data_IF_915864583494
#
_entry.id   IF_915864583494
#
_cell.length_a   1.000
_cell.length_b   1.000
_cell.length_c   1.000
_cell.angle_alpha   90.00
_cell.angle_beta   90.00
_cell.angle_gamma   90.00
#
_symmetry.space_group_name_H-M   'P 1'
#
loop_
_entity.id
_entity.type
_entity.pdbx_description
1 polymer ?
#
# COMPACT_ATOMS: atom_id res chain seq x y z
N UNK A 1 26.70 23.58 -22.38
CA UNK A 1 27.12 22.15 -22.47
C UNK A 1 25.80 21.72 -21.13
N UNK A 2 25.00 21.04 -21.40
CA UNK A 2 23.61 20.46 -20.46
C UNK A 2 24.45 20.29 -19.28
N UNK A 3 24.69 20.35 -18.09
CA UNK A 3 25.21 19.64 -16.86
C UNK A 3 24.65 18.27 -16.22
N UNK A 4 23.51 18.08 -16.52
CA UNK A 4 22.57 17.21 -15.94
C UNK A 4 23.22 15.90 -17.89
N UNK A 5 23.36 15.73 -18.70
CA UNK A 5 24.20 15.31 -19.73
C UNK A 5 25.40 14.82 -19.46
N UNK A 6 26.28 15.70 -18.69
CA UNK A 6 27.49 15.44 -18.31
C UNK A 6 27.61 14.59 -16.98
N UNK A 7 26.95 14.63 -16.39
CA UNK A 7 26.66 13.39 -15.09
C UNK A 7 26.31 12.32 -15.41
N UNK A 8 25.67 11.99 -16.27
CA UNK A 8 25.17 10.89 -17.14
C UNK A 8 26.32 10.07 -17.43
N UNK A 9 26.98 11.22 -18.42
CA UNK A 9 27.84 10.07 -19.63
C UNK A 9 29.11 9.82 -18.43
N UNK A 10 29.11 10.72 -17.40
CA UNK A 10 30.43 10.24 -15.88
C UNK A 10 30.31 9.31 -15.59
N UNK A 11 28.71 8.65 -15.04
CA UNK A 11 28.71 7.80 -14.26
C UNK A 11 28.53 6.18 -15.05
N UNK A 12 28.13 6.51 -16.17
CA UNK A 12 28.12 5.45 -17.27
C UNK A 12 29.72 5.08 -17.51
N UNK A 13 30.70 5.70 -17.19
CA UNK A 13 32.09 5.72 -17.49
C UNK A 13 32.93 4.69 -16.45
N UNK A 14 32.47 5.24 -15.46
CA UNK A 14 33.35 4.49 -13.93
C UNK A 14 32.73 3.11 -13.75
N UNK A 15 31.11 2.46 -14.54
CA UNK A 15 31.28 0.92 -14.28
C UNK A 15 32.01 0.10 -15.03
N UNK A 16 32.94 0.55 -16.19
CA UNK A 16 33.40 -0.14 -17.09
C UNK A 16 34.35 -0.40 -16.91
N UNK A 17 35.04 -0.17 -15.42
CA UNK A 17 36.81 -0.76 -14.88
C UNK A 17 36.82 -1.11 -13.95
N UNK A 18 35.66 -2.79 -13.95
CA UNK A 18 35.74 -3.87 -12.76
C UNK A 18 35.54 -4.97 -14.01
N UNK A 19 37.27 -5.24 -14.41
CA UNK A 19 37.51 -6.36 -14.45
C UNK A 19 38.71 -7.47 -14.12
N UNK A 20 38.65 -8.78 -14.09
CA UNK A 20 39.87 -9.36 -14.00
C UNK A 20 39.88 -10.19 -12.48
N UNK A 21 39.61 -10.94 -12.09
CA UNK A 21 40.47 -12.54 -11.34
C UNK A 21 39.33 -13.46 -11.27
N UNK A 22 39.16 -14.93 -11.26
CA UNK A 22 40.25 -16.02 -11.59
C UNK A 22 39.43 -16.79 -12.58
N UNK A 23 39.86 -17.57 -13.35
CA UNK A 23 40.32 -18.85 -13.48
C UNK A 23 39.90 -20.18 -13.68
N UNK A 24 40.18 -20.85 -14.80
CA UNK A 24 39.76 -21.31 -15.55
C UNK A 24 40.54 -22.89 -14.96
N UNK A 25 39.85 -23.57 -15.02
CA UNK A 25 40.26 -25.30 -15.24
C UNK A 25 39.06 -26.21 -15.84
N UNK A 26 39.79 -26.87 -16.64
CA UNK A 26 39.05 -28.25 -17.60
C UNK A 26 38.87 -28.85 -16.82
N UNK A 27 37.94 -29.88 -17.24
CA UNK A 27 38.37 -31.88 -17.52
C UNK A 27 36.88 -31.89 -17.45
N UNK A 28 36.12 -32.29 -18.56
CA UNK A 28 36.20 -33.29 -19.66
C UNK A 28 35.79 -34.67 -18.65
N UNK A 29 34.64 -35.29 -19.65
CA UNK A 29 34.54 -36.35 -19.90
C UNK A 29 32.74 -36.93 -19.24
N UNK A 30 31.85 -37.35 -19.85
CA UNK A 30 30.98 -38.64 -19.57
C UNK A 30 29.53 -38.26 -20.04
N UNK A 31 29.04 -38.75 -21.33
CA UNK A 31 27.58 -39.38 -21.64
C UNK A 31 27.48 -40.26 -20.61
N UNK A 32 26.23 -40.23 -20.51
CA UNK A 32 25.22 -41.45 -21.12
C UNK A 32 23.68 -40.86 -20.71
N UNK A 33 22.34 -41.08 -21.29
CA UNK A 33 21.41 -41.47 -20.81
C UNK A 33 20.71 -42.04 -20.06
N UNK A 34 19.02 -42.62 -20.46
CA UNK A 34 18.01 -43.34 -19.90
C UNK A 34 17.83 -43.60 -18.49
N UNK A 35 16.27 -43.93 -18.02
CA UNK A 35 15.38 -43.93 -18.35
C UNK A 35 14.30 -43.59 -17.26
N UNK A 36 13.18 -42.84 -17.55
CA UNK A 36 11.72 -43.79 -17.28
C UNK A 36 11.47 -44.04 -15.78
N UNK A 37 10.32 -43.59 -15.21
CA UNK A 37 9.39 -43.66 -14.29
C UNK A 37 9.79 -44.54 -12.98
N UNK A 38 8.91 -44.12 -12.06
CA UNK A 38 7.29 -44.86 -11.57
C UNK A 38 6.81 -44.20 -10.47
N UNK A 39 5.60 -43.92 -10.43
CA UNK A 39 4.51 -43.99 -9.19
C UNK A 39 4.23 -44.66 -7.93
N UNK A 40 4.06 -44.61 -6.40
CA UNK A 40 3.45 -45.18 -5.83
C UNK A 40 3.06 -44.35 -4.80
N UNK A 41 2.15 -44.43 -4.55
CA UNK A 41 1.04 -44.23 -3.60
C UNK A 41 1.13 -44.72 -1.92
N UNK A 42 0.52 -44.03 -1.37
CA UNK A 42 -0.07 -44.93 -0.18
C UNK A 42 0.43 -44.34 1.53
N UNK A 43 -0.09 -43.38 2.16
CA UNK A 43 -0.63 -43.00 2.76
C UNK A 43 -0.62 -44.14 4.19
N UNK A 44 -0.62 -43.09 5.60
CA UNK A 44 -1.00 -43.96 6.71
C UNK A 44 0.33 -44.25 7.94
N UNK A 45 0.52 -43.39 9.27
CA UNK A 45 0.12 -44.25 10.21
C UNK A 45 -0.42 -42.83 11.26
N UNK A 46 -0.97 -43.61 11.81
CA UNK A 46 -1.64 -42.83 13.48
C UNK A 46 -1.57 -43.49 14.33
N UNK A 47 -1.27 -42.73 15.46
CA UNK A 47 -1.13 -42.81 16.73
C UNK A 47 -1.39 -41.89 17.71
N UNK A 48 -2.90 -42.31 18.36
CA UNK A 48 -3.44 -42.28 19.28
C UNK A 48 -2.20 -41.96 20.60
N UNK A 49 -2.21 -41.31 22.60
CA UNK A 49 -3.61 -41.18 22.32
C UNK A 49 -2.77 -39.99 23.77
N UNK A 50 -3.31 -39.46 24.60
CA UNK A 50 -3.88 -39.78 26.18
C UNK A 50 -4.21 -38.30 26.96
N UNK A 51 -5.06 -38.66 27.63
CA UNK A 51 -6.48 -37.94 28.51
C UNK A 51 -5.94 -37.60 29.36
N UNK A 52 -6.49 -36.59 30.43
CA UNK A 52 -6.73 -36.40 31.61
C UNK A 52 -7.50 -34.94 31.62
N UNK A 53 -9.07 -34.65 31.84
CA UNK A 53 -9.62 -34.69 33.23
C UNK A 53 -9.57 -33.40 34.32
N UNK A 54 -10.61 -32.63 33.58
CA UNK A 54 -11.58 -32.13 34.77
C UNK A 54 -11.75 -31.43 36.32
N UNK A 55 -12.07 -30.79 36.36
CA UNK A 55 -12.75 -30.10 37.40
C UNK A 55 -13.53 -28.85 37.45
N UNK A 56 -14.58 -28.36 37.19
CA UNK A 56 -15.67 -27.50 37.87
C UNK A 56 -15.46 -26.52 38.79
N UNK A 57 -15.70 -25.55 39.40
CA UNK A 57 -16.32 -24.72 40.07
C UNK A 57 -17.39 -23.34 40.14
N UNK A 58 -18.58 -23.54 40.18
CA UNK A 58 -19.41 -22.48 39.97
C UNK A 58 -19.27 -21.56 41.76
N UNK A 59 -19.62 -20.26 41.65
CA UNK A 59 -20.15 -19.35 41.90
C UNK A 59 -20.69 -18.19 42.24
N UNK A 60 -22.15 -18.57 42.27
CA UNK A 60 -22.96 -17.07 42.49
C UNK A 60 -22.98 -16.60 44.02
N UNK A 61 -22.87 -14.89 43.82
CA UNK A 61 -23.72 -14.36 45.18
C UNK A 61 -24.23 -13.09 44.40
N UNK A 62 -25.20 -12.95 44.93
CA UNK A 62 -26.09 -12.07 45.09
C UNK A 62 -26.24 -10.98 46.05
N UNK A 63 -26.41 -10.19 46.06
CA UNK A 63 -26.97 -8.95 47.12
C UNK A 63 -27.28 -7.81 46.54
N UNK A 64 -29.21 -7.14 46.37
CA UNK A 64 -29.77 -6.15 46.18
C UNK A 64 -29.71 -5.11 47.34
N UNK A 65 -29.59 -3.63 46.74
CA UNK A 65 -30.64 -2.68 47.09
C UNK A 65 -29.58 -1.19 47.50
N UNK A 66 -30.98 -0.13 46.19
CA UNK A 66 -31.53 0.89 46.58
C UNK A 66 -30.98 2.01 47.14
N UNK A 67 -31.15 3.21 45.97
CA UNK A 67 -31.48 4.62 45.98
C UNK A 67 -30.80 5.56 46.56
N UNK A 68 -30.21 6.72 45.74
CA UNK A 68 -31.42 8.20 46.12
C UNK A 68 -30.51 9.14 45.05
N UNK A 69 -31.83 9.86 44.33
CA UNK A 69 -31.63 10.99 43.63
C UNK A 69 -30.25 11.82 43.89
N UNK A 70 -29.76 12.68 43.77
CA UNK A 70 -30.38 14.39 43.12
C UNK A 70 -29.41 15.04 41.99
N UNK A 71 -30.05 15.85 41.33
CA UNK A 71 -30.14 16.33 40.07
C UNK A 71 -29.14 17.82 40.68
N UNK A 72 -28.29 18.71 40.02
CA UNK A 72 -28.11 20.05 39.87
C UNK A 72 -27.03 19.96 38.68
N UNK A 73 -27.85 20.63 37.69
CA UNK A 73 -27.48 22.07 36.98
C UNK A 73 -26.39 22.88 37.26
N UNK A 74 -25.37 23.41 36.72
CA UNK A 74 -24.77 24.73 36.69
C UNK A 74 -24.03 24.52 35.25
N UNK A 75 -24.18 25.41 34.39
CA UNK A 75 -23.46 25.94 33.22
C UNK A 75 -22.08 26.04 33.09
N UNK A 76 -21.38 25.57 32.00
CA UNK A 76 -20.90 26.38 30.88
C UNK A 76 -20.31 27.37 30.82
N UNK A 77 -18.81 27.40 30.79
CA UNK A 77 -17.85 28.09 30.51
C UNK A 77 -17.08 27.60 29.21
N UNK A 78 -17.46 28.19 27.90
CA UNK A 78 -16.77 27.89 26.34
C UNK A 78 -15.51 28.86 27.01
N UNK A 79 -14.68 28.31 27.01
CA UNK A 79 -13.13 28.85 25.89
C UNK A 79 -12.57 28.10 25.17
N UNK A 80 -13.19 27.90 23.88
CA UNK A 80 -12.54 28.03 23.07
C UNK A 80 -11.36 28.63 22.43
N UNK A 81 -10.60 28.17 23.05
CA UNK A 81 -9.02 28.89 22.74
C UNK A 81 -8.70 27.65 21.06
N UNK A 82 -8.68 28.77 20.14
CA UNK A 82 -8.45 28.44 18.94
C UNK A 82 -6.77 28.25 19.04
N UNK A 83 -6.16 27.59 19.23
CA UNK A 83 -4.74 27.31 19.57
C UNK A 83 -4.19 26.78 18.52
N UNK A 84 -3.18 27.44 17.50
CA UNK A 84 -2.47 27.79 16.06
C UNK A 84 -1.42 26.24 16.65
N UNK A 85 -2.16 25.04 17.36
CA UNK A 85 -1.75 24.21 17.61
C UNK A 85 -1.59 23.12 15.82
N UNK A 86 -0.42 22.55 15.35
CA UNK A 86 -0.15 21.75 14.58
C UNK A 86 -0.99 20.38 14.53
N UNK A 87 -1.55 20.05 13.79
CA UNK A 87 -2.33 18.57 14.32
C UNK A 87 -1.45 17.76 14.67
N UNK A 88 -1.87 16.95 15.94
CA UNK A 88 -1.11 15.64 16.85
C UNK A 88 -0.95 14.76 15.32
N UNK A 89 0.05 14.02 15.76
CA UNK A 89 0.49 12.51 15.10
C UNK A 89 -0.50 11.28 15.36
N UNK A 90 -1.08 10.24 14.93
CA UNK A 90 -1.96 9.31 15.23
C UNK A 90 -1.15 8.26 14.63
N UNK A 91 -1.32 6.71 15.52
CA UNK A 91 -0.22 5.93 16.11
C UNK A 91 -0.76 4.77 14.19
N UNK A 92 0.29 4.28 13.74
CA UNK A 92 0.18 3.73 12.76
C UNK A 92 1.00 2.44 12.74
N UNK A 93 1.76 1.61 13.81
CA UNK A 93 2.09 0.40 13.47
C UNK A 93 1.67 -0.17 14.66
N UNK A 94 0.77 -1.09 14.67
CA UNK A 94 0.13 -2.21 15.77
C UNK A 94 -0.05 -1.94 16.81
N UNK A 95 -0.47 -0.52 17.11
CA UNK A 95 -0.91 0.18 18.15
C UNK A 95 -2.05 0.62 17.62
N UNK A 96 -3.56 1.06 19.03
CA UNK A 96 -4.49 1.51 18.75
C UNK A 96 -4.41 2.69 19.01
N UNK A 97 -5.01 3.72 18.16
CA UNK A 97 -5.34 5.15 18.87
C UNK A 97 -6.35 4.99 20.39
N UNK A 98 -5.62 6.11 21.20
CA UNK A 98 -6.78 6.06 21.94
C UNK A 98 -7.81 7.37 22.57
N UNK A 99 -9.00 7.47 22.44
CA UNK A 99 -10.16 8.75 22.41
C UNK A 99 -10.80 8.88 23.70
N UNK A 100 -10.36 8.91 24.69
CA UNK A 100 -10.79 8.70 26.05
C UNK A 100 -12.34 9.10 26.20
N UNK A 101 -13.01 7.81 26.39
CA UNK A 101 -14.96 7.89 26.39
C UNK A 101 -15.14 8.36 25.00
N UNK A 102 -14.53 7.91 23.63
CA UNK A 102 -14.90 7.90 22.61
C UNK A 102 -14.66 6.26 22.00
N UNK A 103 -13.39 6.33 21.57
CA UNK A 103 -13.00 5.11 20.88
C UNK A 103 -11.84 4.93 20.89
N UNK A 104 -11.52 3.65 20.34
CA UNK A 104 -9.73 3.10 20.33
C UNK A 104 -9.71 2.50 18.49
N UNK A 105 -9.16 3.14 18.29
CA UNK A 105 -9.19 3.34 16.54
C UNK A 105 -8.16 3.03 16.36
N UNK A 106 -7.87 2.05 15.00
CA UNK A 106 -6.39 1.35 14.18
C UNK A 106 -6.50 2.22 12.46
N UNK A 107 -5.71 2.82 12.28
CA UNK A 107 -5.65 3.08 10.69
C UNK A 107 -4.74 2.40 9.91
N UNK A 108 -5.90 2.16 8.47
CA UNK A 108 -5.21 1.53 7.53
C UNK A 108 -5.37 2.21 6.41
N UNK A 109 -5.01 2.94 5.54
CA UNK A 109 -5.11 3.55 4.27
C UNK A 109 -4.74 2.76 3.50
N UNK A 110 -5.69 2.61 2.38
CA UNK A 110 -5.51 1.78 1.20
C UNK A 110 -5.63 3.02 -0.36
N UNK A 111 -4.98 2.93 -1.09
CA UNK A 111 -5.35 3.73 -2.54
C UNK A 111 -5.45 2.99 -3.40
N UNK A 112 -7.28 2.96 -4.07
CA UNK A 112 -7.45 2.32 -4.80
C UNK A 112 -8.14 2.73 -6.53
N UNK A 113 -7.41 2.30 -7.33
CA UNK A 113 -7.61 3.12 -8.55
C UNK A 113 -9.39 3.29 -9.19
N UNK A 114 -10.47 1.95 -8.46
CA UNK A 114 -11.63 1.91 -8.66
C UNK A 114 -11.86 1.60 -7.18
N UNK A 115 -13.60 1.96 -6.64
CA UNK A 115 -13.99 1.58 -5.65
C UNK A 115 -15.78 0.42 -5.86
N UNK A 116 -15.26 -0.46 -5.76
CA UNK A 116 -16.30 -1.68 -6.01
C UNK A 116 -17.09 -1.64 -4.80
N UNK A 117 -18.30 -1.05 -5.19
CA UNK A 117 -19.76 -0.78 -4.25
C UNK A 117 -21.07 -0.89 -4.76
N UNK A 118 -21.80 -1.30 -4.17
CA UNK A 118 -23.42 -1.46 -4.36
C UNK A 118 -23.74 -0.23 -4.25
N UNK A 119 -23.10 1.08 -3.32
CA UNK A 119 -23.37 2.71 -3.27
C UNK A 119 -23.64 3.28 -4.52
N UNK A 120 -24.41 3.87 -4.67
CA UNK A 120 -24.56 4.72 -5.81
C UNK A 120 -23.88 6.04 -5.96
N UNK A 121 -23.09 6.38 -4.39
CA UNK A 121 -22.53 7.76 -4.58
C UNK A 121 -21.19 7.11 -5.29
N UNK A 122 -20.87 6.05 -5.72
CA UNK A 122 -19.54 5.28 -6.01
C UNK A 122 -19.51 4.81 -7.37
N UNK A 123 -20.89 5.21 -8.40
CA UNK A 123 -21.05 4.64 -9.10
C UNK A 123 -20.39 5.54 -10.81
N UNK A 124 -19.20 5.73 -10.38
CA UNK A 124 -18.18 6.06 -11.26
C UNK A 124 -17.69 4.80 -12.18
N UNK A 125 -18.01 4.19 -13.44
CA UNK A 125 -17.50 3.38 -14.34
C UNK A 125 -15.74 4.05 -13.69
N UNK A 126 -14.78 2.92 -13.96
CA UNK A 126 -13.57 3.43 -14.24
C UNK A 126 -12.82 4.31 -14.80
N UNK A 127 -12.94 5.41 -14.34
CA UNK A 127 -12.50 7.23 -14.58
C UNK A 127 -10.54 6.86 -13.85
N UNK A 128 -10.06 6.89 -15.37
CA UNK A 128 -8.70 7.14 -15.04
C UNK A 128 -8.02 8.24 -15.22
N UNK A 129 -8.65 9.48 -14.73
CA UNK A 129 -8.14 10.81 -14.52
C UNK A 129 -8.52 10.61 -12.85
N UNK A 130 -9.00 10.04 -11.97
CA UNK A 130 -9.28 10.07 -10.28
C UNK A 130 -8.44 8.69 -9.67
N UNK A 131 -7.80 8.75 -8.39
CA UNK A 131 -7.92 7.77 -7.44
C UNK A 131 -8.79 7.29 -6.05
N UNK A 132 -8.94 7.40 -5.59
CA UNK A 132 -9.44 6.93 -4.36
C UNK A 132 -8.73 6.55 -3.32
N UNK A 133 -8.90 7.89 -2.20
CA UNK A 133 -7.95 6.98 -1.21
C UNK A 133 -8.92 6.75 -0.06
N UNK A 134 -8.78 5.37 0.30
CA UNK A 134 -9.82 4.40 1.65
C UNK A 134 -8.95 4.71 2.52
N UNK A 135 -9.47 5.74 3.75
CA UNK A 135 -9.05 5.59 4.70
C UNK A 135 -9.58 4.38 5.86
N UNK A 136 -9.29 3.45 5.98
CA UNK A 136 -10.03 2.81 6.90
C UNK A 136 -9.54 2.48 8.47
N UNK A 137 -10.95 2.90 9.06
CA UNK A 137 -10.69 3.12 10.44
C UNK A 137 -11.31 1.30 10.95
N UNK A 138 -10.46 1.07 11.77
CA UNK A 138 -11.04 -0.45 12.79
C UNK A 138 -11.50 0.53 13.98
N UNK A 139 -12.79 0.76 14.75
CA UNK A 139 -13.60 1.64 15.43
C UNK A 139 -13.55 0.50 16.26
N UNK A 140 -13.12 0.64 18.05
CA UNK A 140 -13.89 -0.27 19.15
C UNK A 140 -14.49 1.06 19.20
N UNK A 141 -15.62 1.15 19.84
CA UNK A 141 -16.49 1.76 20.94
C UNK A 141 -16.31 1.79 22.20
N UNK A 142 -15.71 2.65 22.98
CA UNK A 142 -15.45 2.61 24.77
C UNK A 142 -16.36 3.25 25.09
N UNK A 143 -17.00 3.80 24.69
CA UNK A 143 -18.57 4.30 25.64
C UNK A 143 -19.67 3.54 25.50
N UNK A 144 -20.35 4.20 26.52
CA UNK A 144 -21.93 3.13 27.09
C UNK A 144 -23.03 3.98 25.89
N UNK A 145 -22.92 4.35 25.12
CA UNK A 145 -23.86 5.07 24.48
C UNK A 145 -23.43 4.69 22.91
N UNK A 146 -23.98 4.11 22.06
CA UNK A 146 -24.31 3.98 20.46
C UNK A 146 -23.52 5.62 20.08
N UNK A 147 -22.60 5.62 19.27
CA UNK A 147 -21.97 7.31 18.78
C UNK A 147 -21.97 6.49 17.21
N UNK A 148 -22.31 8.04 16.46
CA UNK A 148 -22.24 7.95 15.31
C UNK A 148 -21.10 8.09 14.51
N UNK A 149 -20.39 7.58 13.55
CA UNK A 149 -19.33 7.64 13.42
C UNK A 149 -18.76 8.89 12.58
N UNK A 150 -19.73 9.23 11.62
CA UNK A 150 -19.88 10.94 10.99
C UNK A 150 -19.56 11.83 12.28
N UNK A 151 -20.31 11.97 13.15
CA UNK A 151 -20.14 13.00 14.30
C UNK A 151 -18.79 13.00 15.00
N UNK A 152 -18.48 11.70 15.03
CA UNK A 152 -16.73 11.32 15.69
C UNK A 152 -15.94 11.42 15.11
N UNK A 153 -15.52 11.45 14.09
CA UNK A 153 -14.39 11.12 13.27
C UNK A 153 -14.80 11.60 12.01
N UNK A 154 -14.13 12.88 11.28
CA UNK A 154 -14.00 12.80 10.27
C UNK A 154 -12.73 12.83 9.86
N UNK A 155 -12.43 12.56 8.45
CA UNK A 155 -11.02 12.55 7.62
C UNK A 155 -11.03 13.33 6.37
N UNK A 156 -9.91 14.25 6.26
CA UNK A 156 -9.29 14.74 5.03
C UNK A 156 -8.27 14.44 4.41
N UNK A 157 -8.13 14.41 3.06
CA UNK A 157 -6.90 14.32 2.64
C UNK A 157 -6.11 15.14 2.06
N UNK A 158 -4.54 15.91 2.29
CA UNK A 158 -4.31 16.74 1.86
C UNK A 158 -3.04 16.30 0.88
N UNK A 159 -2.77 16.50 -0.44
CA UNK A 159 -2.13 16.46 -1.57
C UNK A 159 -1.62 17.91 -2.04
N UNK A 160 -0.22 18.03 -1.59
CA UNK A 160 0.32 19.47 -2.08
C UNK A 160 -0.26 20.44 -0.61
N UNK A 161 -0.93 21.39 -1.26
CA UNK A 161 -1.31 22.54 -0.92
C UNK A 161 -3.22 22.56 -0.97
N UNK A 162 -3.91 21.45 -1.52
CA UNK A 162 -4.83 21.09 -1.76
C UNK A 162 -6.05 19.89 -0.65
N UNK A 163 -6.66 20.16 0.00
CA UNK A 163 -7.82 19.32 0.90
C UNK A 163 -8.23 18.66 -0.48
N UNK A 164 -9.18 17.55 0.28
CA UNK A 164 -9.97 16.46 -0.16
C UNK A 164 -10.45 15.90 0.92
N UNK A 165 -12.10 16.00 1.16
CA UNK A 165 -12.99 15.52 2.06
C UNK A 165 -13.46 14.17 1.83
N UNK A 166 -13.46 13.69 2.55
CA UNK A 166 -13.88 12.14 2.94
C UNK A 166 -15.15 12.32 3.32
N UNK A 167 -16.01 11.06 2.36
CA UNK A 167 -17.31 10.40 3.18
C UNK A 167 -17.03 9.20 3.95
N UNK A 168 -18.00 8.96 4.28
CA UNK A 168 -18.12 7.48 5.67
C UNK A 168 -18.93 6.53 5.18
N UNK A 169 -18.25 5.32 5.29
CA UNK A 169 -19.30 4.29 5.01
C UNK A 169 -18.87 3.22 5.85
N UNK A 170 -20.08 2.61 6.23
CA UNK A 170 -19.29 1.42 7.08
C UNK A 170 -19.35 0.05 6.71
N UNK A 171 -18.43 -0.95 7.08
CA UNK A 171 -18.73 -2.64 6.55
C UNK A 171 -19.66 -3.16 7.13
N UNK A 172 -20.88 -3.79 6.65
CA UNK A 172 -21.53 -5.02 6.98
C UNK A 172 -20.80 -6.09 7.36
N UNK A 173 -21.66 -6.49 9.11
CA UNK A 173 -21.10 -7.60 9.50
C UNK A 173 -20.79 -8.88 8.76
N UNK A 174 -21.10 -8.82 7.55
CA UNK A 174 -20.56 -10.01 6.68
C UNK A 174 -19.54 -9.65 5.45
N UNK A 175 -19.64 -8.13 6.11
CA UNK A 175 -18.24 -8.07 4.55
C UNK A 175 -18.62 -8.18 2.87
N UNK A 176 -20.13 -7.61 2.99
CA UNK A 176 -20.37 -8.18 1.34
C UNK A 176 -21.19 -6.72 0.74
N UNK A 177 -20.94 -5.70 2.13
CA UNK A 177 -21.60 -4.61 1.16
C UNK A 177 -21.24 -3.54 2.02
N UNK A 178 -21.53 -1.82 1.56
CA UNK A 178 -21.56 -0.85 2.69
C UNK A 178 -22.76 -0.24 2.67
N UNK A 179 -23.06 0.12 3.97
CA UNK A 179 -24.03 0.61 4.46
C UNK A 179 -23.71 2.29 4.76
N UNK A 180 -24.78 3.51 4.99
CA UNK A 180 -24.45 4.76 5.17
C UNK A 180 -24.07 4.09 6.70
N UNK A 181 -23.01 4.69 7.28
CA UNK A 181 -22.75 4.78 8.93
C UNK A 181 -23.32 5.38 9.84
N UNK A 182 -24.56 4.70 10.27
CA UNK A 182 -25.45 5.59 11.32
C UNK A 182 -24.93 5.39 12.64
N UNK A 183 -24.37 4.34 13.32
CA UNK A 183 -24.23 4.40 14.63
C UNK A 183 -23.00 3.02 14.93
N UNK A 184 -22.30 3.27 15.98
CA UNK A 184 -21.36 1.91 16.54
C UNK A 184 -21.81 1.69 17.89
N UNK A 185 -22.47 0.59 18.29
CA UNK A 185 -22.68 0.44 19.57
C UNK A 185 -21.99 0.24 20.49
N UNK A 186 -22.20 0.60 21.38
CA UNK A 186 -20.96 0.50 22.68
C UNK A 186 -20.57 -1.26 23.06
N UNK A 187 -19.35 -0.65 23.11
CA UNK A 187 -18.56 -2.12 23.33
C UNK A 187 -18.62 -2.62 22.21
N UNK A 188 -18.69 -2.28 20.64
CA UNK A 188 -18.65 -3.15 19.23
C UNK A 188 -17.22 -2.31 18.24
N UNK A 189 -16.86 -3.45 17.58
CA UNK A 189 -16.33 -3.11 16.90
C UNK A 189 -16.20 -3.14 15.29
N UNK A 190 -16.43 -1.75 14.41
CA UNK A 190 -16.83 -1.74 13.06
C UNK A 190 -15.58 -0.95 12.52
N UNK A 191 -15.42 -1.94 11.35
CA UNK A 191 -14.51 -1.26 10.24
C UNK A 191 -15.30 0.00 9.26
N UNK A 192 -15.04 1.76 9.22
CA UNK A 192 -15.60 2.72 9.05
C UNK A 192 -14.51 2.79 7.52
N UNK A 193 -15.18 2.89 6.43
CA UNK A 193 -14.53 3.71 5.17
C UNK A 193 -14.69 5.01 4.85
N UNK A 194 -13.15 5.95 5.20
CA UNK A 194 -13.42 7.24 4.90
C UNK A 194 -12.68 7.16 3.83
N UNK A 195 -13.29 7.85 2.89
CA UNK A 195 -13.06 7.57 1.14
C UNK A 195 -13.23 9.06 0.13
N UNK A 196 -12.19 9.20 0.18
CA UNK A 196 -11.64 10.71 -0.92
C UNK A 196 -11.61 10.41 -2.01
N UNK A 197 -12.32 11.18 -2.84
CA UNK A 197 -11.82 11.52 -4.23
C UNK A 197 -10.59 12.41 -4.77
N UNK A 198 -9.93 11.62 -5.46
CA UNK A 198 -8.46 12.92 -5.27
C UNK A 198 -7.76 12.52 -6.54
N UNK A 199 -7.31 13.59 -7.37
CA UNK A 199 -6.91 13.34 -8.85
C UNK A 199 -6.00 12.09 -9.12
N UNK A 200 -5.62 11.57 -10.21
CA UNK A 200 -4.72 10.16 -10.43
C UNK A 200 -3.63 11.06 -10.33
N UNK A 201 -2.86 10.33 -9.89
CA UNK A 201 -1.20 10.46 -9.47
C UNK A 201 -0.61 10.15 -10.40
N UNK A 202 0.43 11.20 -10.72
CA UNK A 202 1.62 11.06 -11.52
C UNK A 202 2.27 9.72 -11.45
N UNK A 203 2.82 9.28 -11.80
CA UNK A 203 4.09 8.21 -12.17
C UNK A 203 5.08 9.17 -10.83
N UNK A 204 5.54 7.76 -10.09
CA UNK A 204 6.54 7.90 -9.06
C UNK A 204 5.82 8.36 -7.81
N UNK A 205 6.66 9.13 -7.17
CA UNK A 205 6.53 9.54 -5.38
C UNK A 205 5.17 10.22 -5.48
N UNK A 206 3.62 9.86 -4.75
CA UNK A 206 3.15 11.16 -4.34
C UNK A 206 3.28 11.42 -2.60
N UNK A 207 3.35 12.20 -1.73
CA UNK A 207 3.12 12.26 -0.77
C UNK A 207 2.14 12.91 -0.71
N UNK A 208 0.95 12.41 0.36
CA UNK A 208 0.03 12.66 1.15
C UNK A 208 -0.12 12.90 2.74
N UNK A 209 -1.25 14.00 2.98
CA UNK A 209 -1.30 13.70 3.99
C UNK A 209 -2.77 13.49 4.86
N UNK A 210 -2.80 11.85 5.75
CA UNK A 210 -4.12 12.23 6.04
C UNK A 210 -4.40 12.94 7.10
N UNK A 211 -5.32 13.91 7.76
CA UNK A 211 -6.03 14.41 8.55
C UNK A 211 -7.89 13.79 9.58
N UNK A 212 -7.26 13.65 10.44
CA UNK A 212 -8.80 13.10 11.01
C UNK A 212 -8.71 14.34 12.10
N UNK A 213 -9.92 14.94 11.86
CA UNK A 213 -10.46 15.52 13.15
C UNK A 213 -11.66 14.97 13.69
N UNK A 214 -11.18 14.64 15.39
CA UNK A 214 -11.88 13.78 16.31
C UNK A 214 -12.05 14.87 17.79
N UNK A 215 -13.26 15.03 17.65
CA UNK A 215 -13.58 15.99 18.83
C UNK A 215 -13.22 17.22 18.67
N UNK A 216 -13.15 17.60 17.59
CA UNK A 216 -12.66 19.24 17.10
C UNK A 216 -11.30 19.29 17.38
N UNK A 217 -10.40 18.26 17.44
CA UNK A 217 -8.85 18.27 17.52
C UNK A 217 -8.22 17.39 16.44
N UNK A 218 -7.10 18.06 15.66
CA UNK A 218 -6.51 17.55 14.54
C UNK A 218 -5.54 16.60 14.46
N UNK A 219 -5.30 15.41 14.24
CA UNK A 219 -4.53 14.71 14.09
C UNK A 219 -4.16 14.16 12.74
N UNK A 220 -2.77 13.53 12.57
CA UNK A 220 -1.64 13.83 10.91
C UNK A 220 -1.16 13.11 10.83
N UNK A 221 -0.99 12.34 9.53
CA UNK A 221 0.25 11.48 9.21
C UNK A 221 0.46 11.54 8.01
N UNK A 222 1.64 11.62 7.33
CA UNK A 222 2.40 11.94 6.03
C UNK A 222 2.83 10.30 5.47
N UNK A 223 2.37 9.79 4.24
CA UNK A 223 2.49 9.22 3.89
C UNK A 223 3.10 9.20 2.44
N UNK A 224 3.61 8.18 1.83
CA UNK A 224 4.13 8.10 0.15
C UNK A 224 3.33 7.39 -0.12
N UNK A 225 3.17 7.16 -1.57
CA UNK A 225 2.24 6.41 -2.37
C UNK A 225 3.20 6.53 -3.72
N UNK A 226 3.95 5.03 -4.39
CA UNK A 226 4.23 4.66 -5.27
C UNK A 226 3.58 3.97 -6.34
N UNK A 227 2.93 5.10 -7.30
CA UNK A 227 2.32 4.93 -8.76
C UNK A 227 3.67 4.38 -9.51
N UNK A 228 3.09 2.75 -9.80
CA UNK A 228 3.57 2.22 -10.66
C UNK A 228 3.26 2.75 -12.05
N UNK A 229 3.64 1.99 -13.52
CA UNK A 229 3.34 2.08 -14.23
C UNK A 229 2.86 1.48 -15.22
N UNK A 230 2.13 1.71 -16.30
CA UNK A 230 1.39 1.11 -17.14
C UNK A 230 2.60 0.03 -18.11
N UNK A 231 2.10 -0.88 -18.53
CA UNK A 231 2.61 -2.35 -19.38
C UNK A 231 3.32 -0.98 -20.53
N UNK A 232 2.26 -0.47 -21.00
CA UNK A 232 2.43 0.30 -22.36
C UNK A 232 3.85 1.81 -21.99
N UNK A 233 3.81 2.18 -20.60
CA UNK A 233 4.33 2.94 -20.25
C UNK A 233 5.73 2.52 -20.18
N UNK A 234 6.07 1.61 -19.10
CA UNK A 234 7.68 0.38 -19.26
C UNK A 234 7.77 0.36 -20.31
N UNK A 235 6.87 -0.44 -21.46
CA UNK A 235 7.68 -0.69 -22.94
C UNK A 235 8.53 0.47 -23.56
N UNK A 236 7.48 1.86 -23.63
CA UNK A 236 8.17 3.07 -24.19
C UNK A 236 9.17 3.23 -23.69
N UNK A 237 9.64 2.88 -22.45
CA UNK A 237 11.12 3.23 -21.56
C UNK A 237 12.08 2.58 -21.99
N UNK A 238 11.69 1.12 -21.88
CA UNK A 238 12.48 0.07 -22.06
C UNK A 238 12.98 -0.02 -24.21
N UNK A 239 12.26 0.07 -24.15
CA UNK A 239 11.92 0.36 -26.58
C UNK A 239 13.33 1.82 -26.52
N UNK A 240 12.55 2.84 -25.79
CA UNK A 240 13.31 4.30 -26.02
C UNK A 240 15.45 3.84 -25.15
N UNK A 241 15.30 3.37 -24.79
CA UNK A 241 16.49 2.87 -24.25
C UNK A 241 17.27 1.87 -24.96
N UNK A 242 16.98 0.55 -25.61
CA UNK A 242 17.28 0.52 -26.93
C UNK A 242 17.68 1.46 -27.96
N UNK A 243 16.79 2.03 -28.64
CA UNK A 243 16.92 2.53 -29.43
C UNK A 243 18.06 3.52 -29.34
N UNK A 244 17.77 4.74 -28.07
CA UNK A 244 19.49 5.14 -27.91
C UNK A 244 20.69 4.78 -27.89
N UNK A 245 20.61 3.05 -27.24
CA UNK A 245 21.89 2.07 -27.36
C UNK A 245 22.07 1.78 -29.13
N UNK A 246 20.87 1.99 -29.54
CA UNK A 246 21.41 1.72 -31.18
C UNK A 246 21.52 3.01 -31.85
N UNK A 247 21.29 3.81 -31.54
CA UNK A 247 21.51 5.37 -32.34
C UNK A 247 22.89 5.30 -32.03
N UNK A 248 23.33 5.37 -31.00
CA UNK A 248 24.64 5.41 -30.22
C UNK A 248 25.75 4.79 -31.44
N UNK A 249 25.28 3.37 -31.11
CA UNK A 249 25.91 2.01 -31.80
C UNK A 249 26.51 2.65 -33.14
N UNK A 250 25.29 3.27 -34.06
CA UNK A 250 25.50 3.27 -35.68
C UNK A 250 26.02 4.78 -36.24
N UNK A 251 26.35 5.81 -34.82
CA UNK A 251 27.21 7.23 -34.89
C UNK A 251 28.87 6.45 -34.57
N UNK A 252 28.89 5.55 -34.49
CA UNK A 252 30.39 5.04 -34.29
C UNK A 252 31.03 4.46 -35.54
N UNK A 253 31.99 5.16 -35.96
CA UNK A 253 32.69 4.61 -37.34
C UNK A 253 33.50 3.42 -37.21
N UNK A 254 34.64 3.91 -36.10
CA UNK A 254 35.47 2.74 -35.69
C UNK A 254 34.68 1.03 -35.13
N UNK A 255 35.03 0.16 -36.11
CA UNK A 255 34.05 -1.03 -36.11
C UNK A 255 34.73 -1.69 -34.65
N UNK A 256 35.94 -1.96 -34.35
CA UNK A 256 36.95 -1.80 -32.80
C UNK A 256 35.93 -1.40 -32.23
N UNK A 257 35.83 0.07 -32.08
CA UNK A 257 34.88 0.56 -30.58
C UNK A 257 33.17 0.36 -31.10
N UNK A 258 32.78 0.01 -32.12
CA UNK A 258 31.17 -0.18 -32.22
C UNK A 258 31.26 -1.87 -31.29
N UNK A 259 32.25 -2.58 -31.66
CA UNK A 259 32.70 -4.06 -30.71
C UNK A 259 32.49 -4.05 -29.25
N UNK A 260 33.11 -2.75 -28.95
CA UNK A 260 33.55 -2.77 -27.68
C UNK A 260 31.91 -2.31 -26.49
N UNK A 261 31.09 -1.74 -27.05
CA UNK A 261 30.14 -0.99 -26.96
C UNK A 261 28.90 -2.10 -26.12
N UNK A 262 27.91 -1.56 -24.81
CA UNK A 262 26.90 -2.62 -24.83
C UNK A 262 26.01 -2.63 -26.14
N UNK A 263 25.18 -3.78 -25.94
CA UNK A 263 24.37 -4.10 -27.53
C UNK A 263 23.27 -3.45 -26.60
N UNK A 264 22.29 -3.00 -27.95
CA UNK A 264 20.64 -2.80 -27.81
C UNK A 264 19.90 -3.53 -26.70
N UNK A 265 19.68 -4.45 -26.97
CA UNK A 265 19.27 -5.61 -26.01
C UNK A 265 19.73 -5.52 -25.12
N UNK A 266 20.88 -5.51 -24.71
CA UNK A 266 21.49 -5.21 -23.43
C UNK A 266 21.20 -4.41 -22.88
N UNK A 267 20.96 -2.78 -23.37
CA UNK A 267 20.60 -2.04 -23.19
C UNK A 267 18.98 -1.97 -22.59
N UNK A 268 18.33 -2.32 -23.32
CA UNK A 268 17.02 -2.92 -22.75
C UNK A 268 16.61 -3.27 -21.12
N UNK A 269 17.48 -4.52 -21.38
CA UNK A 269 17.26 -5.54 -20.32
C UNK A 269 18.08 -4.52 -18.89
N UNK A 270 19.28 -3.99 -18.91
CA UNK A 270 19.64 -2.92 -18.04
C UNK A 270 18.78 -1.88 -17.95
N UNK A 271 17.55 -1.01 -18.34
CA UNK A 271 16.89 -0.46 -18.21
C UNK A 271 15.57 -1.15 -17.36
N UNK A 272 15.56 -2.30 -17.88
CA UNK A 272 14.58 -3.20 -17.13
C UNK A 272 15.50 -3.46 -15.54
N UNK A 273 15.77 -3.82 -15.62
CA UNK A 273 16.94 -3.85 -14.35
C UNK A 273 16.47 -2.29 -13.39
N UNK A 274 16.83 -1.39 -14.07
CA UNK A 274 16.67 -0.12 -13.19
C UNK A 274 15.27 -0.11 -12.70
N UNK A 275 14.12 -0.62 -13.76
CA UNK A 275 13.21 -0.59 -13.32
C UNK A 275 12.30 -1.31 -12.19
N UNK A 276 12.90 -2.59 -12.27
CA UNK A 276 12.80 -3.68 -11.18
C UNK A 276 13.23 -2.77 -9.69
N UNK A 277 14.34 -2.30 -9.45
CA UNK A 277 14.81 -1.33 -8.11
C UNK A 277 13.67 -0.15 -7.94
N UNK A 278 13.08 0.32 -9.28
CA UNK A 278 12.58 1.65 -8.77
C UNK A 278 11.01 1.49 -8.22
N UNK A 279 10.45 0.29 -8.96
CA UNK A 279 9.00 -0.49 -8.93
C UNK A 279 8.91 -1.81 -8.99
N UNK A 280 9.31 -2.05 -7.31
CA UNK A 280 9.75 -3.00 -6.58
C UNK A 280 8.08 -3.98 -7.09
N UNK A 281 7.15 -3.67 -6.89
CA UNK A 281 5.33 -4.04 -7.12
C UNK A 281 4.91 -4.46 -8.55
N UNK A 282 5.87 -4.14 -9.41
CA UNK A 282 5.64 -4.01 -10.56
C UNK A 282 6.28 -4.96 -11.99
N UNK A 283 7.12 -6.01 -11.14
CA UNK A 283 8.44 -6.74 -12.10
C UNK A 283 7.05 -7.56 -13.09
N UNK A 284 6.29 -8.43 -12.32
CA UNK A 284 5.20 -9.09 -13.86
C UNK A 284 5.16 -7.59 -14.76
N UNK A 285 4.88 -6.49 -14.33
CA UNK A 285 4.24 -5.65 -15.72
C UNK A 285 5.25 -5.19 -16.62
N UNK A 286 6.52 -5.00 -15.51
CA UNK A 286 7.67 -4.55 -16.31
C UNK A 286 8.18 -5.78 -17.34
N UNK A 287 8.16 -7.20 -16.92
CA UNK A 287 7.93 -8.27 -17.23
C UNK A 287 7.87 -8.55 -18.41
N UNK A 288 6.61 -8.55 -18.61
CA UNK A 288 5.24 -7.91 -19.63
C UNK A 288 5.95 -7.11 -21.28
N UNK A 289 6.02 -6.03 -20.28
CA UNK A 289 6.78 -4.73 -21.21
C UNK A 289 8.03 -5.36 -21.81
N UNK A 290 8.80 -5.85 -21.14
CA UNK A 290 10.51 -6.24 -21.60
C UNK A 290 9.93 -7.09 -22.69
N UNK A 291 9.87 -8.19 -22.46
CA UNK A 291 9.34 -9.56 -23.70
C UNK A 291 8.72 -8.81 -24.57
N UNK A 292 7.96 -7.71 -24.79
CA UNK A 292 7.65 -7.13 -26.01
C UNK A 292 8.70 -6.49 -26.37
N UNK A 293 9.48 -5.46 -25.92
CA UNK A 293 10.67 -5.27 -26.65
C UNK A 293 11.41 -5.89 -27.20
N UNK A 294 11.86 -7.39 -26.34
CA UNK A 294 12.78 -8.34 -27.21
C UNK A 294 12.42 -9.12 -28.73
N UNK A 295 11.21 -9.30 -28.47
CA UNK A 295 9.73 -9.88 -29.62
C UNK A 295 9.62 -8.48 -30.99
N UNK A 296 10.50 -7.59 -30.63
CA UNK A 296 10.63 -6.53 -31.55
C UNK A 296 9.40 -6.14 -31.85
N UNK A 297 8.48 -5.75 -31.04
CA UNK A 297 7.14 -5.06 -30.84
C UNK A 297 7.52 -3.63 -30.79
#
# INVERSE_FOLDING_TARGET
MNKKLFLKLLLLLLLSMSLVACRQKNNSAGEDTSSKSSTSNVQSSVKESVKTASSSAENTVESKQEDKDTSSDVKKNSNASKANDAPEQFIMAGGANKVPGLCEYIVSPEINPSIITQNPLFNDSVNNDINYIDVVLNIFNTSNEAKMSKDAITAKIKIKDKEYSSFSLIENIDGSNFDEATSVNPQETRMIHYIAKVPKFEAGLTNYEIILTIKGKDYSNKFIHEQGLTEEEYYKLIKEAKQLQQDYIDSISDPHVKQSVQSPLGAAVAESSSLYLQYPKDIDTIDAALKRVLNGE
#
